data_IF_200296204157
#
_entry.id   IF_200296204157
#
_cell.length_a   1.000
_cell.length_b   1.000
_cell.length_c   1.000
_cell.angle_alpha   90.00
_cell.angle_beta   90.00
_cell.angle_gamma   90.00
#
_symmetry.space_group_name_H-M   'P 1'
#
loop_
_entity.id
_entity.type
_entity.pdbx_description
1 polymer ?
#
# COMPACT_ATOMS: atom_id res chain seq x y z
N UNK A 1 3.09 -9.42 60.95
CA UNK A 1 2.08 -7.95 60.50
C UNK A 1 3.16 -6.79 59.74
N UNK A 2 4.56 -6.75 60.44
CA UNK A 2 5.52 -5.90 59.10
C UNK A 2 5.44 -6.01 57.82
N UNK A 3 5.65 -7.59 57.31
CA UNK A 3 6.20 -8.10 55.95
C UNK A 3 4.73 -7.32 55.19
N UNK A 4 3.44 -7.10 55.92
CA UNK A 4 2.20 -7.69 55.40
C UNK A 4 2.53 -5.57 55.14
N UNK A 5 2.75 -4.68 55.95
CA UNK A 5 1.91 -3.73 56.04
C UNK A 5 3.41 -3.03 55.07
N UNK A 6 4.85 -3.78 54.65
CA UNK A 6 5.93 -3.15 53.75
C UNK A 6 5.28 -3.72 52.40
N UNK A 7 4.57 -4.63 52.09
CA UNK A 7 4.28 -5.13 51.11
C UNK A 7 3.11 -4.12 50.15
N UNK A 8 2.31 -3.38 51.46
CA UNK A 8 1.14 -2.40 51.02
C UNK A 8 1.53 -1.41 50.28
N UNK A 9 2.60 -0.89 51.49
CA UNK A 9 3.17 0.35 51.34
C UNK A 9 3.80 0.59 49.91
N UNK A 10 4.45 -0.64 49.31
CA UNK A 10 5.34 -1.15 48.05
C UNK A 10 4.25 -1.17 46.93
N UNK A 11 3.22 -1.83 46.81
CA UNK A 11 1.88 -1.18 46.13
C UNK A 11 1.75 -0.08 46.01
N UNK A 12 1.23 0.44 47.04
CA UNK A 12 0.30 1.71 46.98
C UNK A 12 0.90 2.95 46.53
N UNK A 13 2.60 2.76 46.40
CA UNK A 13 3.72 3.62 45.67
C UNK A 13 3.63 2.82 44.30
N UNK A 14 3.78 2.25 44.23
CA UNK A 14 3.73 1.44 42.52
C UNK A 14 2.71 2.00 41.91
N UNK A 15 1.05 1.59 42.46
CA UNK A 15 0.20 2.33 41.81
C UNK A 15 -0.19 3.44 41.16
N UNK A 16 0.33 4.56 42.49
CA UNK A 16 0.26 5.84 42.63
C UNK A 16 1.72 6.57 41.44
N UNK A 17 2.59 5.65 41.24
CA UNK A 17 3.56 5.95 40.35
C UNK A 17 3.94 5.78 38.82
N UNK A 18 2.28 4.10 38.90
CA UNK A 18 2.19 4.19 37.37
C UNK A 18 0.52 5.07 36.94
N UNK A 19 -0.42 5.44 37.90
CA UNK A 19 -1.37 6.30 37.75
C UNK A 19 -0.30 7.66 37.51
N UNK A 20 0.37 8.20 37.79
CA UNK A 20 1.31 9.49 37.67
C UNK A 20 1.76 9.59 36.27
N UNK A 21 2.48 8.46 36.09
CA UNK A 21 3.05 8.45 34.49
C UNK A 21 2.07 8.05 33.82
N UNK A 22 0.83 7.12 33.70
CA UNK A 22 -0.33 7.34 33.19
C UNK A 22 -0.86 8.56 32.60
N UNK A 23 -1.36 9.17 33.62
CA UNK A 23 -1.67 11.01 33.26
C UNK A 23 -0.67 11.78 32.89
N UNK A 24 0.39 11.65 32.97
CA UNK A 24 1.60 12.68 32.70
C UNK A 24 2.49 12.60 31.35
N UNK A 25 2.09 11.24 31.01
CA UNK A 25 3.43 10.60 29.88
C UNK A 25 2.54 9.83 28.61
N UNK A 26 1.85 10.89 27.88
CA UNK A 26 0.90 10.07 26.73
C UNK A 26 1.66 9.41 25.73
N UNK A 27 2.86 8.75 25.81
CA UNK A 27 3.83 8.24 25.15
C UNK A 27 3.83 6.40 25.97
N UNK A 28 3.54 6.62 26.94
CA UNK A 28 3.13 5.58 27.62
C UNK A 28 2.00 4.86 27.17
N UNK A 29 0.74 5.66 27.57
CA UNK A 29 -0.51 5.32 26.82
C UNK A 29 -0.73 4.87 25.81
N UNK A 30 0.27 5.83 24.90
CA UNK A 30 0.45 5.13 23.21
C UNK A 30 0.85 3.77 23.20
N UNK A 31 1.82 3.71 24.23
CA UNK A 31 2.77 1.98 24.18
C UNK A 31 1.65 1.02 24.73
N UNK A 32 1.30 1.47 25.93
CA UNK A 32 0.06 0.30 26.61
C UNK A 32 -0.70 -0.05 25.64
N UNK A 33 -1.72 1.14 24.84
CA UNK A 33 -2.80 0.78 23.98
C UNK A 33 -2.12 -0.12 22.85
N UNK A 34 -0.83 0.26 22.70
CA UNK A 34 -0.33 -0.44 21.46
C UNK A 34 -0.07 -2.34 21.85
N UNK A 35 0.34 -1.65 23.03
CA UNK A 35 0.42 -3.48 23.70
C UNK A 35 -0.86 -4.32 24.07
N UNK A 36 -1.56 -3.65 24.06
CA UNK A 36 -2.69 -4.02 24.73
C UNK A 36 -3.70 -4.73 23.22
N UNK A 37 -3.44 -3.49 22.26
CA UNK A 37 -4.19 -3.69 21.00
C UNK A 37 -3.13 -5.05 19.75
N UNK A 38 -2.19 -5.35 20.68
CA UNK A 38 -1.00 -6.25 19.58
C UNK A 38 -2.33 -7.80 19.48
N UNK A 39 -3.30 -7.93 20.15
CA UNK A 39 -4.00 -9.02 19.80
C UNK A 39 -4.99 -8.74 18.64
N UNK A 40 -5.24 -7.79 18.14
CA UNK A 40 -5.96 -8.33 16.47
C UNK A 40 -5.71 -6.97 15.47
N UNK A 41 -5.20 -7.58 14.46
CA UNK A 41 -4.93 -6.43 13.02
C UNK A 41 -6.55 -6.85 12.12
N UNK A 42 -6.19 -5.53 11.42
CA UNK A 42 -7.40 -5.46 10.25
C UNK A 42 -6.90 -6.00 8.79
N UNK A 43 -7.65 -6.73 8.52
CA UNK A 43 -7.53 -7.79 7.53
C UNK A 43 -8.64 -7.81 6.43
N UNK A 44 -8.77 -7.73 5.35
CA UNK A 44 -9.58 -7.98 4.18
C UNK A 44 -10.41 -9.36 4.39
N UNK A 45 -11.95 -9.28 4.23
CA UNK A 45 -12.23 -11.06 4.72
C UNK A 45 -12.04 -11.68 3.31
N UNK A 46 -11.27 -13.18 4.19
CA UNK A 46 -11.38 -14.17 3.16
C UNK A 46 -12.56 -14.81 2.80
N UNK A 47 -12.62 -14.92 1.30
CA UNK A 47 -14.05 -15.33 0.58
C UNK A 47 -13.70 -16.47 -0.32
N UNK A 48 -12.34 -16.86 -0.14
CA UNK A 48 -12.15 -18.32 -1.25
C UNK A 48 -11.42 -19.00 -0.08
N UNK A 49 -11.48 -20.31 0.03
CA UNK A 49 -10.86 -21.27 1.24
C UNK A 49 -9.70 -21.68 -0.32
N UNK A 50 -8.14 -22.54 0.31
CA UNK A 50 -7.45 -23.43 -0.64
C UNK A 50 -7.99 -24.30 -1.54
N UNK A 51 -9.90 -24.68 -0.72
CA UNK A 51 -10.07 -26.03 -1.61
C UNK A 51 -10.58 -25.14 -2.85
N UNK A 52 -10.99 -24.22 -2.34
CA UNK A 52 -12.02 -23.35 -4.04
C UNK A 52 -11.16 -22.84 -4.95
N UNK A 53 -9.13 -23.09 -4.37
CA UNK A 53 -8.84 -22.40 -5.53
C UNK A 53 -8.15 -23.34 -5.88
N UNK A 54 -7.74 -24.57 -5.52
CA UNK A 54 -7.17 -25.77 -6.06
C UNK A 54 -8.69 -26.23 -6.83
N UNK A 55 -9.55 -26.09 -6.80
CA UNK A 55 -10.35 -26.81 -7.20
C UNK A 55 -10.52 -26.34 -8.51
N UNK A 56 -10.66 -24.63 -8.38
CA UNK A 56 -11.23 -24.10 -9.41
C UNK A 56 -10.15 -23.67 -10.71
N UNK A 57 -8.81 -24.04 -10.21
CA UNK A 57 -7.44 -23.93 -10.87
C UNK A 57 -6.90 -25.11 -11.09
N UNK A 58 -7.42 -26.69 -10.64
CA UNK A 58 -6.99 -27.58 -11.38
C UNK A 58 -5.83 -28.28 -12.33
N UNK A 59 -6.41 -27.79 -13.55
CA UNK A 59 -5.22 -28.01 -14.80
C UNK A 59 -4.02 -26.88 -14.36
N UNK A 60 -3.68 -26.05 -13.67
CA UNK A 60 -2.71 -24.73 -13.24
C UNK A 60 -1.66 -26.22 -11.82
N UNK A 61 -2.55 -26.78 -11.30
CA UNK A 61 -2.11 -26.60 -9.94
C UNK A 61 -1.36 -28.46 -10.04
N UNK A 62 -2.50 -29.41 -10.39
CA UNK A 62 -2.43 -31.09 -10.29
C UNK A 62 -2.00 -31.55 -11.76
N UNK A 63 -1.82 -30.76 -12.57
CA UNK A 63 -1.28 -31.32 -13.81
C UNK A 63 -0.07 -32.79 -13.41
N UNK A 64 -0.38 -33.69 -13.09
CA UNK A 64 0.30 -35.09 -12.95
C UNK A 64 0.13 -36.19 -12.13
N UNK A 65 0.21 -37.27 -12.35
CA UNK A 65 -0.04 -38.85 -10.95
C UNK A 65 1.38 -38.48 -10.11
N UNK A 66 2.39 -37.58 -10.04
CA UNK A 66 3.27 -37.52 -8.93
C UNK A 66 3.18 -36.40 -8.26
N UNK A 67 2.56 -35.01 -8.59
CA UNK A 67 2.96 -34.30 -8.23
C UNK A 67 1.90 -33.90 -6.31
N UNK A 68 2.90 -33.54 -5.35
CA UNK A 68 1.87 -33.36 -4.04
C UNK A 68 1.70 -31.93 -3.42
N UNK A 69 0.47 -31.80 -3.20
CA UNK A 69 0.24 -30.20 -2.58
C UNK A 69 0.17 -30.27 -1.41
N UNK A 70 1.47 -29.44 -1.30
CA UNK A 70 1.75 -29.41 0.28
C UNK A 70 0.52 -28.47 1.17
N UNK A 71 0.74 -28.59 2.44
CA UNK A 71 -0.24 -27.95 3.58
C UNK A 71 -0.39 -26.08 2.82
N UNK A 72 -1.66 -25.66 2.73
CA UNK A 72 -1.29 -24.19 2.21
C UNK A 72 -0.67 -23.22 3.50
N UNK A 73 -0.33 -22.49 3.48
CA UNK A 73 0.46 -20.97 4.19
C UNK A 73 -0.69 -19.41 3.89
N UNK A 74 -1.41 -19.35 5.14
CA UNK A 74 -2.03 -18.13 4.96
C UNK A 74 -1.11 -16.81 5.10
N UNK A 75 -0.55 -15.86 4.34
CA UNK A 75 0.14 -15.18 4.47
C UNK A 75 -0.93 -13.69 4.60
N UNK A 76 -0.12 -12.68 5.36
CA UNK A 76 -0.59 -11.72 5.04
C UNK A 76 0.11 -10.09 4.62
N UNK A 77 0.06 -9.52 3.43
CA UNK A 77 0.60 -8.75 2.53
C UNK A 77 -0.30 -7.16 3.01
N UNK A 78 0.37 -6.30 4.05
CA UNK A 78 0.55 -4.90 4.51
C UNK A 78 0.29 -4.27 3.15
N UNK A 79 -0.91 -3.09 3.30
CA UNK A 79 -1.70 -2.15 2.78
C UNK A 79 -1.98 -0.93 3.46
N UNK A 80 -1.39 0.60 3.28
CA UNK A 80 -1.94 1.60 3.62
C UNK A 80 -3.62 2.07 3.26
N UNK A 81 -4.31 2.03 4.40
CA UNK A 81 -5.50 1.86 4.11
C UNK A 81 -6.05 3.86 4.96
N UNK A 82 -6.15 4.44 3.76
CA UNK A 82 -6.43 5.84 4.28
C UNK A 82 -7.68 6.32 3.65
N UNK A 83 -8.40 7.13 5.13
CA UNK A 83 -9.35 8.07 4.93
C UNK A 83 -9.26 9.35 4.49
N UNK A 84 -10.06 9.50 2.79
CA UNK A 84 -9.44 10.46 2.49
C UNK A 84 -10.56 11.53 2.11
N UNK A 85 -9.97 12.95 2.36
CA UNK A 85 -10.94 14.14 1.56
C UNK A 85 -10.22 15.04 0.30
N UNK A 86 -11.52 15.19 -0.41
CA UNK A 86 -10.50 15.70 -1.61
C UNK A 86 -11.90 16.55 -2.64
N UNK A 87 -11.47 17.72 -3.18
CA UNK A 87 -12.33 18.13 -4.45
C UNK A 87 -12.26 17.42 -5.63
N UNK A 88 -13.68 17.34 -5.95
CA UNK A 88 -14.12 16.57 -7.05
C UNK A 88 -14.28 17.41 -8.77
N UNK A 89 -14.13 16.91 -9.67
CA UNK A 89 -13.86 17.63 -10.40
C UNK A 89 -15.30 18.48 -10.67
N UNK A 90 -16.58 18.68 -9.94
CA UNK A 90 -17.59 19.55 -9.98
C UNK A 90 -17.48 20.46 -9.30
N UNK A 91 -16.11 20.63 -8.90
CA UNK A 91 -15.57 21.67 -7.36
C UNK A 91 -16.81 21.46 -6.06
N UNK A 92 -17.57 19.89 -5.89
CA UNK A 92 -17.75 19.72 -4.85
C UNK A 92 -16.91 18.99 -3.88
N UNK A 93 -16.89 18.70 -2.91
CA UNK A 93 -16.17 17.82 -1.78
C UNK A 93 -16.58 16.24 -1.65
N UNK A 94 -15.48 15.80 -2.18
CA UNK A 94 -15.62 14.32 -2.03
C UNK A 94 -15.21 13.51 -0.96
N UNK A 95 -15.31 12.54 -0.23
CA UNK A 95 -14.58 11.73 0.47
C UNK A 95 -14.74 10.08 0.45
N UNK A 96 -13.83 9.43 0.34
CA UNK A 96 -13.43 8.19 0.03
C UNK A 96 -12.00 7.39 1.01
N UNK A 97 -11.91 6.58 0.40
CA UNK A 97 -10.84 5.66 0.82
C UNK A 97 -10.17 5.41 -0.11
N UNK A 98 -8.80 5.08 -0.02
CA UNK A 98 -7.34 4.86 -0.61
C UNK A 98 -6.61 3.49 0.13
N UNK A 99 -6.74 2.51 -0.79
CA UNK A 99 -5.66 1.35 -0.27
C UNK A 99 -4.36 1.28 -1.38
N UNK A 100 -3.11 1.40 -0.57
CA UNK A 100 -1.64 1.64 -1.37
C UNK A 100 -0.95 0.43 -0.73
N UNK A 101 -0.35 -0.15 -1.91
CA UNK A 101 0.55 -1.26 -1.66
C UNK A 101 1.63 -0.65 -0.51
N UNK A 102 1.80 -1.23 0.73
CA UNK A 102 3.07 -0.99 1.07
C UNK A 102 4.30 -1.70 1.25
N UNK A 103 4.35 -3.07 0.08
CA UNK A 103 5.33 -3.72 -0.64
C UNK A 103 5.89 -3.11 -2.03
N UNK A 104 4.69 -2.56 -2.81
CA UNK A 104 4.99 -2.33 -4.02
C UNK A 104 5.07 -0.56 -4.26
N UNK A 105 4.31 -0.15 -3.14
CA UNK A 105 4.09 0.94 -3.36
C UNK A 105 3.11 1.71 -4.13
N UNK A 106 1.92 0.47 -4.91
CA UNK A 106 1.20 1.19 -5.56
C UNK A 106 0.03 1.19 -5.59
N UNK A 107 -0.86 2.14 -6.06
CA UNK A 107 -2.35 2.32 -5.31
C UNK A 107 -3.22 1.47 -5.79
N UNK A 108 -4.28 0.89 -5.32
CA UNK A 108 -5.33 -0.09 -5.66
C UNK A 108 -6.03 1.22 -6.60
N UNK A 109 -6.99 0.37 -7.35
CA UNK A 109 -8.19 1.19 -8.47
C UNK A 109 -9.19 0.54 -7.74
N UNK A 110 -8.86 -0.90 -7.70
CA UNK A 110 -10.33 -1.84 -7.85
C UNK A 110 -10.11 -2.84 -6.68
N UNK A 111 -10.65 -3.07 -5.99
CA UNK A 111 -10.84 -4.56 -5.01
C UNK A 111 -11.18 -5.57 -5.36
N UNK A 112 -12.47 -5.49 -6.37
CA UNK A 112 -12.93 -7.02 -7.04
C UNK A 112 -12.31 -7.11 -8.14
N UNK A 113 -11.36 -6.32 -8.77
CA UNK A 113 -10.59 -6.51 -9.76
C UNK A 113 -9.13 -7.19 -9.33
N UNK A 114 -8.56 -6.73 -8.17
CA UNK A 114 -7.44 -6.44 -7.99
C UNK A 114 -6.52 -5.23 -8.59
N UNK A 115 -6.64 -4.52 -9.41
CA UNK A 115 -6.81 -3.92 -10.25
C UNK A 115 -5.76 -2.75 -9.62
N UNK A 116 -4.08 -2.49 -10.13
CA UNK A 116 -3.50 -1.54 -9.09
C UNK A 116 -3.38 0.02 -10.18
N UNK A 117 -2.50 0.70 -9.81
CA UNK A 117 -1.68 1.74 -10.58
C UNK A 117 -0.75 1.05 -10.91
N UNK A 118 0.26 1.54 -12.14
CA UNK A 118 1.58 1.62 -12.38
C UNK A 118 2.46 3.01 -12.41
N UNK A 119 3.19 2.88 -11.75
CA UNK A 119 4.65 4.47 -11.88
C UNK A 119 4.28 4.96 -10.79
N UNK A 120 3.28 4.63 -9.76
CA UNK A 120 3.67 5.47 -8.43
C UNK A 120 4.80 4.89 -7.67
N UNK A 121 5.24 4.15 -7.85
CA UNK A 121 6.53 3.43 -7.23
C UNK A 121 7.51 3.71 -7.83
N UNK A 122 7.81 3.73 -9.04
CA UNK A 122 8.85 4.93 -9.39
C UNK A 122 8.66 6.16 -8.86
N UNK A 123 7.90 6.80 -8.94
CA UNK A 123 7.70 8.17 -8.15
C UNK A 123 7.79 8.20 -6.64
N UNK A 124 7.39 6.87 -6.01
CA UNK A 124 8.09 7.27 -4.32
C UNK A 124 9.35 6.70 -4.43
N UNK A 125 9.94 6.02 -4.85
CA UNK A 125 11.60 5.75 -4.98
C UNK A 125 12.09 7.21 -5.33
N UNK A 126 11.62 7.65 -6.52
CA UNK A 126 12.32 9.00 -7.06
C UNK A 126 12.05 10.49 -5.84
N UNK A 127 10.82 9.96 -4.91
CA UNK A 127 10.56 11.45 -3.94
C UNK A 127 9.89 12.12 -4.99
N UNK A 128 9.18 11.87 -5.81
CA UNK A 128 8.66 12.86 -6.94
C UNK A 128 7.95 14.11 -5.69
N UNK A 129 8.10 15.34 -6.45
CA UNK A 129 7.35 16.75 -5.52
C UNK A 129 6.13 16.78 -6.53
N UNK A 130 4.92 17.77 -5.48
CA UNK A 130 3.57 18.47 -6.51
C UNK A 130 4.04 18.59 -7.88
N UNK A 131 5.24 19.34 -7.86
CA UNK A 131 5.40 19.84 -9.39
C UNK A 131 5.85 19.22 -10.12
N UNK A 132 6.27 18.06 -10.06
CA UNK A 132 6.91 16.60 -10.44
C UNK A 132 5.60 16.09 -10.88
N UNK A 133 4.83 15.91 -10.30
CA UNK A 133 3.18 15.33 -10.70
C UNK A 133 2.48 16.50 -11.61
N UNK A 134 2.94 17.48 -11.85
CA UNK A 134 1.99 18.21 -12.21
C UNK A 134 2.38 18.10 -13.93
N UNK A 135 3.81 17.64 -14.09
CA UNK A 135 4.34 17.13 -15.59
C UNK A 135 3.86 16.47 -15.80
N UNK A 136 4.13 15.29 -14.96
CA UNK A 136 4.05 13.93 -14.75
C UNK A 136 2.09 13.72 -15.60
N UNK A 137 1.36 14.04 -15.01
CA UNK A 137 -0.25 14.20 -15.05
C UNK A 137 -0.47 15.07 -15.99
N UNK A 138 0.34 16.09 -16.77
CA UNK A 138 0.39 16.59 -17.88
C UNK A 138 0.36 15.80 -18.94
N UNK A 139 1.93 15.13 -19.18
CA UNK A 139 2.28 14.48 -19.96
C UNK A 139 1.40 13.41 -20.47
N UNK A 140 0.96 12.35 -19.07
CA UNK A 140 -0.16 11.45 -19.12
C UNK A 140 -1.67 11.71 -19.98
N UNK A 141 -2.24 12.98 -19.67
CA UNK A 141 -3.13 13.12 -20.09
C UNK A 141 -3.29 13.65 -21.49
N UNK A 142 -2.00 14.25 -22.05
CA UNK A 142 -1.85 14.10 -23.52
C UNK A 142 -0.94 13.14 -24.34
N UNK A 143 -1.46 11.48 -24.17
CA UNK A 143 -0.31 10.97 -24.46
C UNK A 143 0.63 10.84 -24.31
N UNK A 144 1.19 10.60 -23.04
CA UNK A 144 2.67 10.07 -22.69
C UNK A 144 3.65 11.21 -23.05
N UNK A 145 3.20 12.31 -24.16
CA UNK A 145 4.86 13.25 -24.58
C UNK A 145 3.91 14.33 -24.92
N UNK A 146 5.12 15.65 -24.97
CA UNK A 146 4.55 16.71 -24.67
C UNK A 146 5.36 17.52 -25.04
N UNK A 147 5.84 18.74 -26.53
CA UNK A 147 6.66 19.48 -26.77
C UNK A 147 7.11 20.91 -25.25
N UNK A 148 7.90 21.34 -25.82
CA UNK A 148 8.16 22.95 -24.59
C UNK A 148 6.91 23.67 -24.38
N UNK A 149 6.50 24.19 -25.97
CA UNK A 149 5.52 25.00 -26.02
C UNK A 149 4.77 24.14 -25.15
N UNK A 150 3.31 23.32 -25.88
CA UNK A 150 2.54 22.53 -25.07
C UNK A 150 2.51 22.60 -23.93
N UNK A 151 3.51 22.09 -22.97
CA UNK A 151 3.77 22.06 -21.40
C UNK A 151 3.79 23.36 -21.14
N UNK A 152 4.11 24.56 -21.74
CA UNK A 152 3.95 26.42 -21.26
C UNK A 152 2.43 26.33 -20.92
N UNK A 153 1.49 26.05 -22.51
CA UNK A 153 0.34 26.78 -22.71
C UNK A 153 -0.65 25.58 -21.62
N UNK A 154 -0.06 24.70 -20.84
CA UNK A 154 -0.98 23.55 -20.01
C UNK A 154 -1.14 23.94 -18.86
N UNK A 155 0.82 24.21 -18.53
CA UNK A 155 0.80 24.08 -16.94
C UNK A 155 0.41 25.79 -16.72
N UNK A 156 0.65 27.35 -17.53
CA UNK A 156 0.63 28.38 -17.09
C UNK A 156 1.57 28.83 -16.34
N UNK A 157 2.78 28.54 -16.38
CA UNK A 157 3.95 28.99 -15.23
C UNK A 157 5.27 29.40 -16.41
N UNK A 158 5.85 30.37 -16.05
CA UNK A 158 6.69 31.17 -16.21
C UNK A 158 8.31 29.94 -17.26
N UNK A 159 8.73 30.54 -18.06
CA UNK A 159 9.66 30.11 -18.77
C UNK A 159 10.81 29.15 -17.90
N UNK A 160 10.91 30.21 -16.52
CA UNK A 160 12.07 29.69 -15.45
C UNK A 160 11.79 28.31 -15.11
N UNK A 161 10.24 28.80 -14.74
CA UNK A 161 9.80 27.69 -13.44
C UNK A 161 9.94 26.57 -14.04
N UNK A 162 9.28 26.48 -15.32
CA UNK A 162 8.98 25.05 -16.13
C UNK A 162 10.42 24.83 -16.23
N UNK A 163 11.42 25.12 -16.57
CA UNK A 163 12.44 24.81 -16.90
C UNK A 163 13.05 23.51 -15.79
N UNK A 164 13.06 24.42 -14.46
CA UNK A 164 13.05 23.80 -13.28
C UNK A 164 12.78 22.69 -12.84
N UNK A 165 11.27 22.52 -13.50
CA UNK A 165 10.52 21.84 -12.73
C UNK A 165 11.16 20.31 -14.02
N UNK A 166 11.04 20.45 -15.19
CA UNK A 166 11.67 19.21 -16.49
C UNK A 166 12.80 18.99 -16.20
N UNK A 167 13.77 19.88 -15.09
CA UNK A 167 15.14 19.08 -14.79
C UNK A 167 14.87 18.40 -13.68
N UNK A 168 14.17 18.52 -13.24
CA UNK A 168 13.70 18.20 -11.42
C UNK A 168 13.58 16.42 -11.70
N UNK A 169 12.61 16.98 -12.98
CA UNK A 169 11.68 15.30 -13.00
C UNK A 169 12.95 14.75 -14.87
N UNK A 170 13.85 15.00 -15.08
CA UNK A 170 15.09 14.53 -16.02
C UNK A 170 15.85 13.87 -15.27
N UNK A 171 16.33 14.70 -13.54
CA UNK A 171 17.13 14.13 -12.89
C UNK A 171 16.66 12.96 -12.10
N UNK A 172 15.38 12.77 -11.83
CA UNK A 172 14.99 11.97 -11.19
C UNK A 172 14.52 10.82 -12.13
N UNK A 173 14.83 10.82 -13.55
CA UNK A 173 14.53 9.47 -14.46
C UNK A 173 13.01 9.52 -14.73
N UNK A 174 11.81 10.46 -13.89
CA UNK A 174 10.68 10.43 -14.07
C UNK A 174 10.46 11.05 -16.08
N UNK A 175 11.46 11.91 -16.52
CA UNK A 175 10.91 12.08 -18.24
C UNK A 175 12.15 12.34 -18.86
N UNK A 176 12.12 11.67 -19.74
CA UNK A 176 13.22 11.85 -20.92
C UNK A 176 12.64 12.96 -22.14
N UNK A 177 13.53 13.45 -22.47
CA UNK A 177 13.81 14.70 -23.67
C UNK A 177 14.14 14.05 -24.70
N UNK A 178 13.72 14.31 -25.65
CA UNK A 178 13.82 13.68 -27.70
C UNK A 178 14.42 14.93 -28.09
N UNK A 179 14.82 15.41 -28.42
CA UNK A 179 14.67 16.72 -29.43
C UNK A 179 13.99 18.05 -28.41
N UNK A 180 12.56 18.34 -28.63
CA UNK A 180 11.92 19.69 -28.15
C UNK A 180 10.97 18.72 -27.40
N UNK A 181 11.12 17.84 -27.77
CA UNK A 181 9.28 16.66 -26.93
C UNK A 181 10.24 16.02 -25.25
N UNK A 182 9.27 15.96 -24.37
CA UNK A 182 9.18 15.40 -23.42
C UNK A 182 8.39 14.36 -23.12
N UNK A 183 8.76 13.13 -23.12
CA UNK A 183 8.51 11.56 -22.54
C UNK A 183 7.72 11.23 -21.45
N UNK A 184 7.22 10.52 -20.72
CA UNK A 184 6.99 9.88 -19.10
C UNK A 184 8.15 8.42 -19.91
N UNK A 185 8.75 8.17 -18.40
CA UNK A 185 9.77 7.15 -18.52
C UNK A 185 8.94 6.55 -17.52
N UNK A 186 7.97 5.89 -17.77
CA UNK A 186 7.25 4.61 -17.04
C UNK A 186 7.01 3.73 -18.15
N UNK A 187 7.28 2.32 -17.78
CA UNK A 187 6.46 1.87 -18.39
C UNK A 187 5.24 1.44 -18.17
N UNK A 188 4.67 1.63 -19.56
CA UNK A 188 3.01 1.30 -19.25
C UNK A 188 2.25 2.31 -18.23
N UNK A 189 2.59 3.38 -18.03
CA UNK A 189 1.95 3.57 -16.84
C UNK A 189 0.47 4.06 -17.04
N UNK A 190 -0.21 3.56 -15.79
CA UNK A 190 -1.58 3.86 -15.12
C UNK A 190 -1.31 4.55 -13.79
N UNK A 191 -1.47 5.73 -14.02
CA UNK A 191 -2.05 7.01 -12.88
C UNK A 191 -3.40 6.96 -12.85
N UNK A 192 -3.87 7.35 -11.86
CA UNK A 192 -5.03 7.99 -11.61
C UNK A 192 -5.44 9.18 -10.93
N UNK A 193 -6.27 10.12 -11.65
CA UNK A 193 -6.76 11.42 -11.05
C UNK A 193 -7.49 11.43 -9.64
N UNK A 194 -7.97 10.72 -9.42
CA UNK A 194 -9.16 10.33 -8.62
C UNK A 194 -8.49 9.83 -7.58
N UNK A 195 -8.51 10.34 -6.16
CA UNK A 195 -7.90 9.68 -5.11
C UNK A 195 -8.86 8.31 -4.50
N UNK A 196 -9.42 7.54 -4.98
CA UNK A 196 -10.35 6.76 -4.40
C UNK A 196 -10.07 5.68 -4.73
N UNK A 197 -10.12 4.55 -4.09
CA UNK A 197 -9.80 3.16 -4.17
C UNK A 197 -11.76 2.44 -4.54
N UNK A 198 -12.12 1.51 -5.46
CA UNK A 198 -13.37 1.20 -5.17
C UNK A 198 -13.24 -0.25 -4.15
N UNK A 199 -14.22 0.15 -3.18
CA UNK A 199 -13.70 -1.02 -1.63
C UNK A 199 -15.66 -1.89 -2.39
N UNK A 200 -15.07 -2.80 -2.86
CA UNK A 200 -16.27 -4.19 -2.77
C UNK A 200 -15.96 -5.13 -1.69
N UNK A 201 -15.15 -4.93 -0.99
CA UNK A 201 -14.61 -6.02 0.61
C UNK A 201 -14.70 -5.32 1.43
N UNK A 202 -15.33 -5.64 3.12
CA UNK A 202 -15.35 -5.53 3.77
C UNK A 202 -13.68 -5.91 4.78
N UNK A 203 -13.43 -4.90 5.91
CA UNK A 203 -12.71 -5.14 6.41
C UNK A 203 -13.23 -5.38 7.75
N UNK A 204 -12.70 -6.94 8.36
CA UNK A 204 -12.48 -7.32 9.66
C UNK A 204 -11.29 -7.73 10.62
N UNK A 205 -11.61 -7.61 11.98
CA UNK A 205 -10.23 -7.97 12.85
C UNK A 205 -9.74 -9.21 12.84
N UNK A 206 -8.73 -9.81 12.84
CA UNK A 206 -7.88 -10.94 12.75
C UNK A 206 -7.58 -10.71 14.35
N UNK A 207 -7.37 -12.07 15.10
CA UNK A 207 -6.16 -12.37 16.13
C UNK A 207 -4.80 -12.45 15.33
N UNK A 208 -3.73 -11.66 16.26
CA UNK A 208 -2.42 -12.18 15.82
C UNK A 208 -1.79 -12.96 15.99
N UNK A 209 -1.76 -13.70 16.99
CA UNK A 209 -1.49 -15.25 17.08
C UNK A 209 -1.45 -16.38 16.37
N UNK A 210 -0.54 -16.41 15.69
CA UNK A 210 0.06 -17.23 14.19
C UNK A 210 -0.75 -16.79 12.67
N UNK A 211 -0.63 -15.48 13.02
CA UNK A 211 -0.60 -15.21 10.93
C UNK A 211 0.69 -14.39 11.13
N UNK A 212 1.44 -15.15 9.75
CA UNK A 212 2.44 -14.40 9.13
C UNK A 212 2.55 -13.38 8.23
N UNK A 213 3.01 -12.61 8.77
CA UNK A 213 2.54 -11.34 7.80
C UNK A 213 4.08 -10.68 7.33
N UNK A 214 3.44 -10.15 5.85
CA UNK A 214 4.75 -9.89 5.17
C UNK A 214 5.35 -8.97 5.85
N UNK A 215 6.79 -8.32 5.90
CA UNK A 215 7.54 -7.01 6.51
C UNK A 215 6.85 -6.08 5.56
N UNK A 216 6.74 -4.74 5.85
CA UNK A 216 6.59 -3.80 4.82
C UNK A 216 8.01 -3.46 3.88
N UNK A 217 7.76 -2.79 3.14
CA UNK A 217 9.47 -2.08 2.48
C UNK A 217 9.20 -0.57 2.40
N UNK A 218 7.53 -0.17 1.83
CA UNK A 218 7.56 1.07 2.50
C UNK A 218 6.61 1.62 3.94
N UNK A 219 7.00 2.47 4.70
CA UNK A 219 6.37 3.28 5.48
C UNK A 219 4.87 4.29 5.14
N UNK A 220 3.78 3.99 5.64
CA UNK A 220 2.70 4.97 5.92
C UNK A 220 3.09 6.10 5.32
N UNK A 221 3.66 6.81 6.26
CA UNK A 221 4.06 8.45 6.10
C UNK A 221 4.52 8.73 4.58
N UNK A 222 5.53 7.65 3.82
CA UNK A 222 5.56 7.76 2.68
C UNK A 222 5.05 7.68 1.50
N UNK A 223 3.88 7.03 1.80
CA UNK A 223 2.79 6.84 1.18
C UNK A 223 1.80 7.86 1.17
N UNK A 224 1.85 8.95 2.20
CA UNK A 224 1.04 9.35 2.40
C UNK A 224 1.30 10.94 1.70
N UNK A 225 2.84 10.92 2.23
CA UNK A 225 3.67 12.04 1.06
C UNK A 225 3.57 12.05 -0.12
N UNK A 226 3.57 10.68 -0.60
CA UNK A 226 3.33 10.65 -2.39
C UNK A 226 2.44 10.88 -2.87
N UNK A 227 1.07 10.88 -2.09
CA UNK A 227 -0.66 10.92 -2.35
C UNK A 227 -0.82 12.30 -2.14
N UNK A 228 -0.15 13.19 -1.15
CA UNK A 228 -0.27 14.39 -1.02
C UNK A 228 0.48 15.42 -1.83
N UNK A 229 1.21 14.82 -2.60
CA UNK A 229 1.79 15.12 -3.75
C UNK A 229 1.48 14.66 -5.21
N UNK A 230 1.10 13.56 -5.41
CA UNK A 230 0.20 13.46 -6.43
C UNK A 230 -0.94 14.05 -6.53
N UNK A 231 -2.21 14.37 -5.67
CA UNK A 231 -3.36 14.75 -5.58
C UNK A 231 -3.24 16.25 -5.05
N UNK A 232 -2.33 17.01 -4.91
CA UNK A 232 -2.10 18.32 -4.33
C UNK A 232 -3.51 18.67 -3.60
N UNK A 233 -3.45 20.03 -3.47
CA UNK A 233 -3.71 21.05 -2.50
C UNK A 233 -5.23 20.90 -2.27
N UNK A 234 -6.17 20.11 -3.05
CA UNK A 234 -7.68 19.85 -2.80
C UNK A 234 -7.50 18.58 -2.48
N UNK A 235 -6.38 17.67 -1.89
CA UNK A 235 -6.33 16.77 -1.51
C UNK A 235 -6.11 16.48 0.13
N UNK A 236 -6.66 15.55 1.12
CA UNK A 236 -6.61 15.51 2.51
C UNK A 236 -6.55 14.36 3.18
N UNK A 237 -4.89 13.44 3.72
CA UNK A 237 -5.96 12.09 4.80
C UNK A 237 -6.19 12.69 6.19
N UNK A 238 -7.27 11.84 6.31
CA UNK A 238 -7.86 12.14 7.37
C UNK A 238 -7.08 11.48 8.67
N UNK A 239 -7.32 10.09 8.21
CA UNK A 239 -6.84 8.70 9.19
C UNK A 239 -5.75 7.87 7.97
N UNK A 240 -5.56 7.62 8.52
CA UNK A 240 -4.08 6.14 7.84
C UNK A 240 -3.58 5.52 9.07
N UNK A 241 -3.64 4.15 8.46
CA UNK A 241 -3.60 2.42 8.78
C UNK A 241 -3.49 1.36 8.25
N UNK A 242 -2.49 0.77 8.96
CA UNK A 242 -2.48 -0.48 8.21
C UNK A 242 -3.52 -1.56 8.19
N UNK A 243 -3.80 -2.11 6.85
CA UNK A 243 -4.82 -3.07 6.74
C UNK A 243 -4.04 -4.35 5.81
N UNK A 244 -4.54 -5.52 5.98
CA UNK A 244 -3.74 -6.69 5.59
C UNK A 244 -4.93 -6.96 4.04
N UNK A 245 -3.94 -7.66 2.89
CA UNK A 245 -4.73 -8.72 2.01
C UNK A 245 -4.39 -9.73 2.79
N UNK A 246 -5.22 -10.46 2.95
CA UNK A 246 -4.93 -12.06 3.09
C UNK A 246 -4.73 -12.97 1.39
N UNK A 247 -3.40 -13.60 1.79
CA UNK A 247 -2.96 -14.30 0.37
C UNK A 247 -2.65 -15.69 1.00
N UNK A 248 -2.82 -16.94 -0.32
CA UNK A 248 -2.68 -18.04 0.43
C UNK A 248 -0.90 -18.46 -0.91
N UNK A 249 -0.28 -19.13 -0.08
CA UNK A 249 0.98 -19.28 -0.70
C UNK A 249 0.56 -21.25 -0.21
N UNK A 250 0.56 -21.43 -1.96
CA UNK A 250 0.19 -22.58 -2.21
C UNK A 250 1.50 -23.49 -3.11
N UNK A 251 2.11 -24.88 -2.17
CA UNK A 251 3.21 -25.05 -3.05
C UNK A 251 3.19 -26.62 -3.09
N UNK A 252 3.64 -27.12 -4.26
CA UNK A 252 3.18 -28.33 -4.93
C UNK A 252 5.02 -28.55 -5.06
N UNK A 253 5.50 -29.93 -5.01
CA UNK A 253 6.00 -31.20 -4.87
C UNK A 253 6.28 -31.64 -5.93
N UNK A 254 7.28 -31.08 -6.58
CA UNK A 254 7.61 -32.33 -8.25
C UNK A 254 8.12 -33.37 -7.94
N UNK A 255 7.90 -34.21 -8.97
CA UNK A 255 9.21 -35.70 -9.01
C UNK A 255 10.30 -35.38 -8.32
N UNK A 256 11.03 -34.63 -8.74
CA UNK A 256 12.41 -34.64 -8.62
C UNK A 256 12.87 -33.68 -7.28
N UNK A 257 11.79 -33.46 -6.62
CA UNK A 257 12.06 -32.35 -5.33
C UNK A 257 11.74 -30.95 -5.35
N UNK A 258 11.95 -30.10 -6.48
CA UNK A 258 11.54 -28.90 -6.43
C UNK A 258 10.25 -28.53 -5.54
N UNK A 259 9.97 -27.45 -5.44
CA UNK A 259 8.96 -26.44 -5.05
C UNK A 259 8.16 -25.64 -6.30
N UNK A 260 6.79 -25.78 -6.58
CA UNK A 260 6.91 -25.09 -7.36
C UNK A 260 5.61 -23.93 -5.97
N UNK A 261 5.87 -23.05 -5.80
CA UNK A 261 5.49 -21.99 -4.49
C UNK A 261 4.41 -20.81 -6.11
N UNK A 262 3.18 -20.88 -5.16
CA UNK A 262 2.12 -19.74 -6.02
C UNK A 262 1.30 -19.18 -5.00
N UNK A 263 1.14 -17.80 -5.28
CA UNK A 263 0.72 -16.97 -4.18
C UNK A 263 -0.91 -16.38 -4.98
N UNK A 264 -2.12 -16.60 -3.76
CA UNK A 264 -3.10 -16.78 -4.25
C UNK A 264 -4.40 -15.16 -3.06
N UNK A 265 -4.89 -14.51 -3.95
CA UNK A 265 -6.03 -13.56 -3.13
C UNK A 265 -6.59 -14.11 -2.79
N UNK A 266 -6.39 -14.27 -1.55
CA UNK A 266 -7.83 -15.18 -0.49
C UNK A 266 -9.21 -14.55 -0.87
N UNK A 267 -8.98 -13.19 -1.38
CA UNK A 267 -10.58 -12.57 -1.14
C UNK A 267 -11.02 -12.48 -2.15
N UNK A 268 -10.03 -12.31 -3.93
CA UNK A 268 -10.77 -12.49 -5.15
C UNK A 268 -10.63 -14.11 -6.00
N UNK A 269 -9.86 -14.73 -5.00
CA UNK A 269 -9.40 -16.07 -5.40
C UNK A 269 -9.07 -16.38 -7.14
N UNK A 270 -8.15 -15.52 -6.80
CA UNK A 270 -7.22 -15.05 -8.43
C UNK A 270 -6.08 -15.37 -8.21
N UNK A 271 -4.92 -15.70 -8.66
CA UNK A 271 -3.56 -16.08 -8.69
C UNK A 271 -2.73 -14.40 -8.35
N UNK A 272 -1.87 -14.22 -7.90
CA UNK A 272 -1.14 -13.11 -7.73
C UNK A 272 0.25 -13.12 -8.80
N UNK A 273 0.42 -12.61 -9.72
CA UNK A 273 1.15 -12.86 -10.68
C UNK A 273 2.83 -12.83 -9.84
N UNK A 274 3.59 -13.26 -10.20
CA UNK A 274 5.10 -13.23 -9.40
C UNK A 274 5.73 -11.72 -9.75
N UNK A 275 5.46 -10.72 -10.71
CA UNK A 275 6.19 -9.49 -10.96
C UNK A 275 5.85 -8.54 -10.06
N UNK A 276 4.22 -8.62 -9.48
CA UNK A 276 3.60 -7.90 -8.48
C UNK A 276 4.04 -8.35 -6.92
N UNK A 277 5.20 -8.83 -6.61
CA UNK A 277 5.65 -9.45 -5.03
C UNK A 277 6.85 -8.61 -4.75
N UNK A 278 7.53 -7.82 -5.48
CA UNK A 278 9.13 -7.56 -5.01
C UNK A 278 9.59 -8.63 -4.65
N UNK A 279 9.59 -9.61 -4.43
CA UNK A 279 10.99 -10.27 -4.59
C UNK A 279 11.46 -10.94 -5.47
N UNK A 280 12.51 -10.44 -5.61
CA UNK A 280 13.86 -10.40 -6.65
C UNK A 280 14.83 -11.72 -5.63
N UNK A 281 15.17 -11.97 -5.82
CA UNK A 281 15.61 -13.52 -5.46
C UNK A 281 16.96 -12.91 -4.62
#
# INVERSE_FOLDING_TARGET
MGRILSSLCIFLLVFTGLYWVWETQPVFRHFVKERLHAGEFLTLEVRYSPEDIVDKYNADLSTGDKRTLLEPILVFHPYAFMEVKFIRKDNGTGEGVVLWGLLDGEMLIDTHKWNKTHGYEDCLIAKASPQDFRIINTLADNGGSLDREGLLNILFVENKILDRWIESCKRKQLVMQRGNDYYLHFENPVLVSTPETYMAHRLVKKAYKHSERVPTVYHISQIETLAQAAFGEGFTVRNAREVYLPVYQLSVENPDGSLLTTQWNAVTGDKIDEDYTGFYP
#
